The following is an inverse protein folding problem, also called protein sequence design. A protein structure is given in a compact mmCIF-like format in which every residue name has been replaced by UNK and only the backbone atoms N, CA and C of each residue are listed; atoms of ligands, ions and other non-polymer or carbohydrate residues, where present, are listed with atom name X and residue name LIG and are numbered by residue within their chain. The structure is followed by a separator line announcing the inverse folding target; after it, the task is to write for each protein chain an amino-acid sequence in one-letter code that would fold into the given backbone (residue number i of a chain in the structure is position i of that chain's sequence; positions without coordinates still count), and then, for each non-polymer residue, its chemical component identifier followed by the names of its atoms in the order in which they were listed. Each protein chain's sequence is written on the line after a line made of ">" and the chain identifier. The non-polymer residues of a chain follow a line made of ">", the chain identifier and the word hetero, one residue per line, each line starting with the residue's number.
data_IF_858336419702
#
_entry.id   IF_858336419702
#
_cell.length_a   1.000
_cell.length_b   1.000
_cell.length_c   1.000
_cell.angle_alpha   90.00
_cell.angle_beta   90.00
_cell.angle_gamma   90.00
#
_symmetry.space_group_name_H-M   'P 1'
#
loop_
_entity.id
_entity.type
_entity.pdbx_description
1 polymer ?
#
# COMPACT_ATOMS: atom_id res chain seq x y z
N UNK A 1 69.20 50.40 12.73
CA UNK A 1 69.16 49.16 12.64
C UNK A 1 67.38 48.59 11.95
N UNK A 2 67.85 47.36 11.19
CA UNK A 2 66.70 47.02 9.74
C UNK A 2 66.71 45.61 10.46
N UNK A 3 65.65 45.59 10.73
CA UNK A 3 64.88 44.02 11.18
C UNK A 3 63.95 43.31 9.57
N UNK A 4 64.77 42.74 9.09
CA UNK A 4 64.28 41.95 7.79
C UNK A 4 62.99 41.02 8.55
N UNK A 5 61.70 41.42 7.58
CA UNK A 5 60.53 40.51 8.20
C UNK A 5 60.30 39.58 7.00
N UNK A 6 60.61 38.51 7.34
CA UNK A 6 60.53 37.01 6.10
C UNK A 6 58.83 37.21 5.91
N UNK A 7 58.57 36.77 4.52
CA UNK A 7 57.36 36.33 4.01
C UNK A 7 57.63 35.26 4.15
N UNK A 8 56.79 34.00 4.33
CA UNK A 8 56.11 32.69 3.86
C UNK A 8 55.19 33.17 3.27
N UNK A 9 55.67 32.28 1.86
CA UNK A 9 55.00 32.36 0.90
C UNK A 9 54.37 30.79 1.24
N UNK A 10 52.90 30.65 1.81
CA UNK A 10 51.98 29.66 1.89
C UNK A 10 51.00 28.79 0.44
N UNK A 11 51.52 28.14 -0.61
CA UNK A 11 50.91 27.75 -1.33
C UNK A 11 49.84 27.10 -1.10
N UNK A 12 48.90 27.54 -0.77
CA UNK A 12 47.39 26.17 -0.97
C UNK A 12 47.43 25.89 -2.33
N UNK A 13 47.52 24.80 -2.13
CA UNK A 13 46.51 23.29 -3.09
C UNK A 13 45.31 23.65 -2.69
N UNK A 14 44.27 23.95 -4.04
CA UNK A 14 42.99 23.70 -3.90
C UNK A 14 42.83 22.74 -4.28
N UNK A 15 42.52 21.38 -3.29
CA UNK A 15 41.80 20.04 -3.78
C UNK A 15 40.43 20.96 -4.02
N UNK A 16 40.17 20.88 -5.35
CA UNK A 16 38.58 20.82 -5.56
C UNK A 16 38.26 19.18 -5.71
N UNK A 17 37.53 19.57 -4.73
CA UNK A 17 36.85 18.02 -4.10
C UNK A 17 35.66 18.19 -5.34
N UNK A 18 35.64 17.21 -6.77
CA UNK A 18 35.18 16.72 -7.62
C UNK A 18 33.55 16.15 -6.71
N UNK A 19 32.66 16.97 -6.23
CA UNK A 19 31.45 16.16 -5.80
C UNK A 19 30.67 16.09 -6.33
N UNK A 20 30.61 14.35 -7.14
CA UNK A 20 30.09 13.77 -8.34
C UNK A 20 28.63 13.39 -7.69
N UNK A 21 27.57 14.23 -7.85
CA UNK A 21 26.29 13.63 -7.63
C UNK A 21 25.90 12.08 -7.68
N UNK A 22 26.46 11.20 -6.83
CA UNK A 22 26.17 10.43 -6.61
C UNK A 22 24.58 9.59 -7.68
N UNK A 23 24.38 9.57 -8.08
CA UNK A 23 23.45 8.73 -8.70
C UNK A 23 22.74 8.35 -7.93
N UNK A 24 21.31 7.85 -7.23
CA UNK A 24 20.93 7.31 -6.30
C UNK A 24 20.82 5.89 -7.08
N UNK A 25 21.22 4.93 -5.81
CA UNK A 25 21.23 3.36 -6.48
C UNK A 25 19.97 3.22 -6.57
N UNK A 26 19.67 2.22 -7.73
CA UNK A 26 18.42 1.16 -8.33
C UNK A 26 17.85 0.52 -6.61
N UNK A 27 16.91 0.81 -6.17
CA UNK A 27 16.41 -0.43 -5.55
C UNK A 27 15.98 -1.11 -5.74
N UNK A 28 16.20 -2.67 -5.13
CA UNK A 28 15.04 -4.07 -6.06
C UNK A 28 14.15 -3.92 -5.59
N UNK A 29 13.59 -3.45 -4.13
CA UNK A 29 12.20 -4.29 -4.37
C UNK A 29 11.58 -2.81 -4.41
N UNK A 30 11.94 -1.87 -4.98
CA UNK A 30 10.74 -0.69 -5.05
C UNK A 30 10.89 -0.22 -6.56
N UNK A 31 11.90 -1.05 -7.28
CA UNK A 31 11.76 -0.88 -8.71
C UNK A 31 12.19 -1.70 -9.82
N UNK A 32 12.86 -2.99 -9.69
CA UNK A 32 13.32 -4.14 -10.23
C UNK A 32 12.31 -4.85 -10.72
N UNK A 33 11.78 -5.31 -8.88
CA UNK A 33 11.19 -6.00 -8.14
C UNK A 33 9.29 -5.66 -9.04
N UNK A 34 8.73 -4.49 -8.65
CA UNK A 34 7.45 -4.61 -9.81
C UNK A 34 7.37 -4.94 -11.14
N UNK A 35 9.03 -4.47 -11.99
CA UNK A 35 8.95 -4.81 -13.30
C UNK A 35 8.70 -6.12 -13.24
N UNK A 36 10.01 -6.77 -13.06
CA UNK A 36 9.90 -8.23 -13.36
C UNK A 36 8.89 -8.75 -12.75
N UNK A 37 7.96 -8.57 -11.64
CA UNK A 37 6.74 -8.84 -11.25
C UNK A 37 5.37 -8.49 -12.25
N UNK A 38 5.34 -7.97 -12.57
CA UNK A 38 3.95 -7.05 -13.53
C UNK A 38 4.70 -7.78 -15.02
N UNK A 39 5.48 -7.58 -15.34
CA UNK A 39 6.00 -7.61 -16.99
C UNK A 39 6.61 -8.88 -17.11
N UNK A 40 6.91 -9.31 -16.76
CA UNK A 40 7.80 -10.47 -16.67
C UNK A 40 7.40 -12.02 -16.46
N UNK A 41 6.74 -11.89 -15.33
CA UNK A 41 6.45 -13.14 -14.65
C UNK A 41 5.50 -13.64 -14.83
N UNK A 42 4.41 -13.43 -15.63
CA UNK A 42 3.55 -14.30 -16.81
C UNK A 42 3.89 -15.38 -17.80
N UNK A 43 5.12 -15.25 -17.98
CA UNK A 43 5.54 -15.90 -19.31
C UNK A 43 7.35 -16.70 -18.73
N UNK A 44 8.03 -16.23 -17.71
CA UNK A 44 9.07 -16.40 -16.98
C UNK A 44 8.77 -16.71 -15.65
N UNK A 45 7.85 -17.44 -14.98
CA UNK A 45 7.89 -16.95 -13.75
C UNK A 45 7.95 -18.70 -13.13
N UNK A 46 6.83 -19.13 -11.79
CA UNK A 46 7.21 -20.31 -11.37
C UNK A 46 5.83 -21.38 -12.33
N UNK A 47 5.10 -21.04 -12.84
CA UNK A 47 3.75 -21.89 -13.95
C UNK A 47 4.03 -21.96 -15.11
N UNK A 48 4.55 -20.64 -15.43
CA UNK A 48 5.40 -20.68 -16.75
C UNK A 48 6.52 -19.92 -17.21
N UNK A 49 7.66 -20.59 -17.93
CA UNK A 49 8.83 -20.67 -18.22
C UNK A 49 9.44 -20.90 -19.51
N UNK A 50 8.56 -19.74 -20.29
CA UNK A 50 8.61 -20.18 -21.84
C UNK A 50 10.84 -19.72 -21.67
N UNK A 51 11.37 -20.50 -22.93
CA UNK A 51 12.68 -20.55 -23.24
C UNK A 51 13.07 -20.80 -22.10
N UNK A 52 12.91 -21.91 -20.79
CA UNK A 52 13.33 -22.18 -19.66
C UNK A 52 13.11 -21.02 -18.95
N UNK A 53 13.27 -19.81 -18.79
CA UNK A 53 13.74 -18.64 -18.05
C UNK A 53 12.85 -18.62 -17.06
N UNK A 54 13.22 -18.60 -15.61
CA UNK A 54 12.60 -18.31 -14.23
C UNK A 54 13.35 -16.73 -13.56
N UNK A 55 12.31 -15.70 -13.65
CA UNK A 55 13.05 -14.88 -13.10
C UNK A 55 12.12 -14.40 -12.11
N UNK A 56 11.68 -15.70 -11.44
CA UNK A 56 10.66 -15.32 -9.49
C UNK A 56 11.75 -15.39 -8.59
N UNK A 57 12.92 -16.12 -8.85
CA UNK A 57 14.28 -16.26 -7.86
C UNK A 57 15.77 -16.05 -8.23
N UNK A 58 16.18 -15.48 -7.78
CA UNK A 58 17.77 -15.64 -8.04
C UNK A 58 18.43 -16.88 -8.24
N UNK A 59 17.96 -18.22 -8.03
CA UNK A 59 18.59 -18.91 -8.81
C UNK A 59 18.22 -19.03 -10.21
N UNK A 60 17.03 -19.13 -10.60
CA UNK A 60 16.45 -19.35 -11.62
C UNK A 60 16.83 -18.23 -12.96
N UNK A 61 17.14 -16.73 -11.91
CA UNK A 61 17.86 -15.66 -12.96
C UNK A 61 19.15 -16.39 -13.58
N UNK A 62 19.94 -17.07 -12.43
CA UNK A 62 21.73 -17.42 -12.77
C UNK A 62 21.74 -18.57 -13.69
N UNK A 63 20.32 -19.30 -13.83
CA UNK A 63 20.47 -20.78 -14.67
C UNK A 63 20.36 -20.18 -16.15
N UNK A 64 19.73 -19.36 -15.80
CA UNK A 64 19.37 -18.08 -17.92
C UNK A 64 18.04 -18.88 -18.54
N UNK A 65 18.19 -19.26 -19.54
CA UNK A 65 17.06 -19.18 -20.45
C UNK A 65 17.99 -20.79 -21.33
N UNK A 66 16.82 -20.99 -21.91
CA UNK A 66 17.62 -22.30 -23.14
C UNK A 66 18.48 -21.82 -23.80
N UNK A 67 18.76 -20.53 -24.21
CA UNK A 67 19.45 -19.55 -24.95
C UNK A 67 21.05 -19.03 -24.30
N UNK A 68 21.02 -19.24 -22.95
CA UNK A 68 22.53 -19.06 -22.05
C UNK A 68 21.98 -18.18 -20.45
N UNK A 69 22.58 -17.50 -20.51
CA UNK A 69 22.53 -16.09 -19.28
C UNK A 69 22.18 -14.90 -19.52
N UNK A 70 20.85 -14.47 -19.05
CA UNK A 70 20.21 -13.51 -19.68
C UNK A 70 20.68 -12.16 -18.64
N UNK A 71 21.72 -12.62 -17.94
CA UNK A 71 21.82 -11.24 -17.38
C UNK A 71 23.61 -11.57 -17.17
N UNK A 72 24.43 -10.58 -17.41
CA UNK A 72 25.85 -10.28 -17.53
C UNK A 72 25.83 -9.15 -16.09
N UNK A 73 26.52 -9.71 -15.04
CA UNK A 73 26.45 -8.09 -13.62
C UNK A 73 27.41 -7.24 -14.31
N UNK A 74 27.12 -6.03 -14.53
CA UNK A 74 27.90 -5.06 -14.86
C UNK A 74 28.01 -4.67 -16.15
N UNK A 75 27.13 -5.34 -16.74
CA UNK A 75 26.92 -5.22 -18.59
C UNK A 75 25.97 -5.47 -19.14
N UNK A 76 25.08 -4.27 -19.23
CA UNK A 76 23.50 -4.29 -19.60
C UNK A 76 23.36 -4.38 -21.04
N UNK A 77 24.37 -3.74 -21.95
CA UNK A 77 24.36 -4.23 -22.95
C UNK A 77 24.64 -5.44 -23.54
N UNK A 78 25.12 -6.73 -22.63
CA UNK A 78 25.36 -7.97 -22.55
C UNK A 78 24.58 -8.95 -22.26
N UNK A 79 23.08 -7.92 -21.71
CA UNK A 79 22.25 -8.88 -21.01
C UNK A 79 21.20 -8.79 -21.54
N UNK A 80 20.73 -10.13 -22.42
CA UNK A 80 19.19 -10.30 -22.50
C UNK A 80 18.32 -9.72 -21.95
N UNK A 81 18.14 -9.49 -20.92
CA UNK A 81 16.99 -9.45 -19.63
C UNK A 81 16.71 -7.56 -20.01
N UNK A 82 17.77 -7.17 -20.41
CA UNK A 82 17.39 -5.74 -20.99
C UNK A 82 17.25 -5.55 -22.24
N UNK A 83 18.67 -6.07 -23.05
CA UNK A 83 18.41 -5.80 -24.27
C UNK A 83 17.43 -6.43 -25.12
N UNK A 84 16.68 -6.99 -25.11
CA UNK A 84 15.29 -7.02 -25.56
C UNK A 84 13.68 -6.63 -25.49
N UNK A 85 14.05 -5.68 -24.22
CA UNK A 85 12.82 -4.77 -23.73
C UNK A 85 13.47 -3.69 -24.74
N UNK A 86 14.32 -3.50 -25.01
CA UNK A 86 14.77 -1.74 -25.77
C UNK A 86 14.91 -2.37 -27.33
N UNK A 87 14.49 -2.77 -27.94
CA UNK A 87 14.47 -3.42 -29.57
C UNK A 87 13.66 -3.00 -30.31
N UNK A 88 13.24 -2.81 -31.71
CA UNK A 88 11.79 -1.93 -32.07
C UNK A 88 10.67 -2.78 -31.97
N UNK A 89 9.64 -2.61 -32.09
CA UNK A 89 8.22 -3.23 -31.72
C UNK A 89 7.96 -3.97 -32.73
N UNK A 90 8.31 -3.98 -33.63
CA UNK A 90 8.15 -4.71 -34.94
C UNK A 90 9.52 -6.26 -34.77
N UNK A 91 10.06 -5.91 -33.94
CA UNK A 91 11.44 -6.87 -34.10
C UNK A 91 10.60 -8.52 -33.00
N UNK A 92 11.11 -9.66 -33.49
CA UNK A 92 10.59 -10.33 -33.23
C UNK A 92 11.11 -11.37 -31.35
N UNK A 93 12.02 -10.55 -31.11
CA UNK A 93 13.16 -11.10 -30.27
C UNK A 93 11.96 -10.00 -29.10
N UNK A 94 11.58 -9.08 -29.23
CA UNK A 94 11.11 -7.80 -28.24
C UNK A 94 9.91 -8.39 -27.54
N UNK A 95 10.87 -8.50 -25.82
CA UNK A 95 10.28 -8.41 -24.85
C UNK A 95 9.22 -7.38 -23.98
N UNK A 96 8.16 -7.39 -23.64
CA UNK A 96 7.30 -8.60 -23.71
C UNK A 96 6.62 -8.48 -24.93
N UNK A 97 6.55 -9.80 -25.80
CA UNK A 97 6.21 -9.82 -27.22
C UNK A 97 4.58 -10.11 -27.07
N UNK A 98 3.58 -9.63 -26.40
CA UNK A 98 2.26 -9.34 -26.31
C UNK A 98 1.95 -8.20 -25.38
N UNK A 99 1.27 -7.40 -25.47
CA UNK A 99 0.79 -6.41 -24.65
C UNK A 99 1.90 -4.66 -24.77
N UNK A 100 1.39 -4.25 -23.56
CA UNK A 100 2.61 -3.12 -23.46
C UNK A 100 3.74 -3.31 -23.75
N UNK A 101 4.58 -2.78 -24.72
CA UNK A 101 6.29 -2.70 -24.46
C UNK A 101 6.88 -2.09 -22.68
N UNK A 102 7.46 -2.32 -22.17
CA UNK A 102 8.65 -1.17 -20.91
C UNK A 102 8.47 -0.01 -21.75
N UNK A 103 8.25 0.71 -20.67
CA UNK A 103 8.72 2.49 -20.78
C UNK A 103 9.98 2.52 -20.40
N UNK A 104 10.70 3.40 -21.31
CA UNK A 104 11.96 4.33 -21.02
C UNK A 104 12.38 4.06 -19.53
N UNK A 105 11.40 4.18 -18.71
CA UNK A 105 11.98 4.17 -16.98
C UNK A 105 12.10 2.95 -16.54
N UNK A 106 10.55 1.89 -16.86
CA UNK A 106 10.91 0.48 -16.45
C UNK A 106 12.23 -0.28 -17.12
N UNK A 107 12.66 0.47 -18.39
CA UNK A 107 14.09 -0.31 -18.85
C UNK A 107 15.22 -0.26 -18.39
N UNK A 108 15.29 1.21 -18.22
CA UNK A 108 16.29 2.02 -17.05
C UNK A 108 16.61 1.86 -15.89
N UNK A 109 15.73 1.38 -14.90
CA UNK A 109 15.62 0.66 -13.90
C UNK A 109 16.12 -1.09 -13.85
N UNK A 110 16.03 -1.84 -14.93
CA UNK A 110 16.64 -2.70 -15.17
C UNK A 110 18.11 -2.61 -16.05
N UNK A 111 18.36 -1.71 -16.86
CA UNK A 111 20.17 -1.25 -16.82
C UNK A 111 20.65 -1.08 -16.04
N UNK A 112 20.13 0.20 -15.25
CA UNK A 112 21.03 0.48 -13.93
C UNK A 112 21.14 -0.22 -12.72
N UNK A 113 20.23 -1.57 -12.78
CA UNK A 113 20.22 -2.43 -11.99
C UNK A 113 21.52 -3.47 -12.43
N UNK A 114 21.12 -3.76 -13.68
CA UNK A 114 22.54 -4.57 -14.11
C UNK A 114 23.92 -4.15 -13.97
N UNK A 115 24.09 -2.67 -14.38
CA UNK A 115 25.03 -2.17 -14.07
C UNK A 115 25.23 -2.19 -12.58
N UNK A 116 24.75 -1.85 -11.57
CA UNK A 116 25.17 -2.07 -10.30
C UNK A 116 26.10 -3.25 -10.06
N UNK A 117 25.10 -4.38 -10.63
CA UNK A 117 26.01 -5.78 -10.55
C UNK A 117 24.67 -6.48 -10.27
N UNK A 118 23.59 -6.44 -10.95
CA UNK A 118 22.65 -7.38 -10.81
C UNK A 118 21.83 -8.29 -9.02
N UNK A 119 22.13 -7.09 -8.15
CA UNK A 119 21.91 -7.72 -6.72
C UNK A 119 20.77 -8.46 -6.62
N UNK A 120 20.71 -8.97 -6.11
CA UNK A 120 19.35 -9.93 -5.54
C UNK A 120 19.23 -10.23 -4.55
N UNK A 121 17.99 -9.63 -3.66
CA UNK A 121 18.00 -9.66 -2.45
C UNK A 121 17.93 -11.37 -1.33
N UNK A 122 18.53 -11.63 -0.27
CA UNK A 122 19.10 -13.52 -0.19
C UNK A 122 17.38 -13.70 -0.04
N UNK A 123 17.16 -14.94 -0.53
CA UNK A 123 15.85 -15.52 -0.13
C UNK A 123 14.77 -15.07 -0.74
N UNK A 124 14.65 -14.02 -1.54
CA UNK A 124 13.51 -13.19 -2.22
C UNK A 124 13.44 -14.32 -3.19
N UNK A 125 11.48 -14.45 -3.23
CA UNK A 125 11.38 -14.90 -4.29
C UNK A 125 9.96 -14.07 -4.50
N UNK A 126 9.55 -13.27 -5.98
CA UNK A 126 9.12 -12.74 -6.41
C UNK A 126 7.78 -13.35 -7.33
N UNK A 127 6.87 -12.44 -6.43
CA UNK A 127 5.56 -13.47 -7.02
C UNK A 127 4.87 -12.31 -8.10
N UNK A 128 4.15 -12.81 -8.95
CA UNK A 128 3.28 -12.87 -9.99
C UNK A 128 2.32 -11.72 -9.52
N UNK A 129 2.35 -10.40 -10.21
CA UNK A 129 1.29 -9.39 -10.30
C UNK A 129 0.23 -9.05 -11.72
N UNK A 130 -1.09 -8.73 -11.27
CA UNK A 130 -1.56 -8.33 -12.51
C UNK A 130 -0.95 -6.87 -13.24
N UNK A 131 -0.61 -6.76 -14.08
CA UNK A 131 -0.12 -5.82 -14.74
C UNK A 131 -1.05 -4.51 -15.04
N UNK A 132 -0.75 -3.45 -15.04
CA UNK A 132 -2.10 -2.39 -14.93
C UNK A 132 -1.89 -2.19 -16.43
N UNK A 133 -3.09 -1.67 -17.37
CA UNK A 133 -3.00 -0.86 -18.22
C UNK A 133 -3.46 0.24 -18.18
N UNK A 134 -2.84 0.59 -19.46
CA UNK A 134 -2.93 2.66 -18.90
C UNK A 134 -4.51 2.69 -19.70
N UNK A 135 -4.58 2.26 -20.95
CA UNK A 135 -6.06 2.56 -21.64
C UNK A 135 -6.80 1.70 -20.94
N UNK A 136 -6.83 0.56 -20.06
CA UNK A 136 -8.36 -0.03 -19.31
C UNK A 136 -8.53 0.55 -18.35
N UNK A 137 -7.40 0.57 -17.51
CA UNK A 137 -7.70 0.85 -15.97
C UNK A 137 -7.41 1.90 -15.75
N UNK A 138 -6.18 2.77 -15.88
CA UNK A 138 -5.91 4.25 -15.47
C UNK A 138 -6.56 5.37 -16.21
N UNK A 139 -6.43 5.43 -17.62
CA UNK A 139 -7.38 6.12 -18.68
C UNK A 139 -8.65 6.81 -18.18
N UNK A 140 -9.29 5.37 -17.71
CA UNK A 140 -10.85 5.82 -17.66
C UNK A 140 -11.01 6.90 -16.31
N UNK A 141 -9.68 6.36 -15.03
CA UNK A 141 -10.02 7.20 -14.12
C UNK A 141 -9.66 8.92 -14.54
N UNK A 142 -8.38 9.11 -15.32
CA UNK A 142 -8.18 10.21 -15.30
C UNK A 142 -9.18 10.99 -15.91
N UNK A 143 -9.29 10.65 -17.27
CA UNK A 143 -10.64 11.39 -17.52
C UNK A 143 -11.85 11.80 -17.02
N UNK A 144 -12.44 10.64 -16.13
CA UNK A 144 -13.47 10.88 -15.79
C UNK A 144 -13.46 11.89 -14.55
N UNK A 145 -12.11 12.02 -13.83
CA UNK A 145 -12.56 12.46 -12.51
C UNK A 145 -11.25 13.90 -11.96
N UNK A 146 -10.46 13.60 -13.39
CA UNK A 146 -9.19 14.42 -13.31
C UNK A 146 -9.36 15.25 -14.18
N UNK A 147 -8.67 15.12 -15.20
CA UNK A 147 -8.91 16.32 -16.65
C UNK A 147 -9.84 17.39 -16.74
N UNK A 148 -10.87 17.28 -15.85
CA UNK A 148 -11.92 18.24 -16.01
C UNK A 148 -11.30 19.62 -15.46
N UNK A 149 -10.65 19.42 -14.63
CA UNK A 149 -10.07 20.01 -14.01
C UNK A 149 -8.51 20.46 -14.10
N UNK A 150 -7.71 19.68 -14.54
CA UNK A 150 -6.29 19.11 -14.84
C UNK A 150 -5.99 18.90 -16.31
N UNK A 151 -6.38 20.34 -16.89
CA UNK A 151 -5.80 20.04 -18.64
C UNK A 151 -5.62 21.46 -19.10
N UNK A 152 -4.90 21.61 -20.48
CA UNK A 152 -4.89 22.65 -20.88
C UNK A 152 -6.05 23.61 -21.15
N UNK A 153 -5.93 25.07 -20.80
CA UNK A 153 -6.80 25.82 -19.89
C UNK A 153 -7.63 26.03 -19.00
N UNK A 154 -6.74 24.70 -18.19
CA UNK A 154 -7.72 24.32 -16.90
C UNK A 154 -7.23 23.66 -15.97
N UNK A 155 -5.55 24.61 -15.45
CA UNK A 155 -4.40 23.95 -14.70
C UNK A 155 -4.47 24.40 -13.56
N UNK A 156 -5.89 24.29 -12.50
CA UNK A 156 -5.44 24.33 -11.47
C UNK A 156 -4.43 23.77 -10.87
N UNK A 157 -3.88 24.57 -9.86
CA UNK A 157 -2.51 24.17 -9.19
C UNK A 157 -1.05 24.35 -9.98
N UNK A 158 -1.81 24.25 -11.18
CA UNK A 158 -0.29 24.62 -12.06
C UNK A 158 -0.40 23.04 -12.94
N UNK A 159 -1.21 22.23 -12.48
CA UNK A 159 -1.39 20.60 -12.78
C UNK A 159 -1.65 20.37 -13.61
N UNK A 160 -1.12 19.61 -14.50
CA UNK A 160 -1.98 19.13 -16.06
C UNK A 160 -2.39 17.66 -15.98
N UNK A 161 -3.10 16.87 -16.10
CA UNK A 161 -3.15 15.26 -16.18
C UNK A 161 -4.03 15.17 -17.87
N UNK A 162 -3.45 15.88 -18.59
CA UNK A 162 -4.29 14.99 -20.07
C UNK A 162 -3.03 14.93 -21.17
N UNK A 163 -2.06 15.05 -20.38
CA UNK A 163 -1.16 14.61 -21.01
C UNK A 163 0.26 13.99 -20.44
N UNK A 164 0.90 12.90 -20.89
CA UNK A 164 2.16 12.34 -20.15
C UNK A 164 3.36 13.08 -19.50
N UNK A 165 4.12 14.32 -20.68
CA UNK A 165 5.33 15.66 -20.34
C UNK A 165 4.63 16.15 -19.52
N UNK A 166 3.20 16.68 -19.00
CA UNK A 166 2.77 17.28 -18.12
C UNK A 166 2.69 16.37 -17.01
N UNK A 167 1.89 15.18 -16.41
CA UNK A 167 1.95 14.68 -15.79
C UNK A 167 2.94 14.31 -14.92
N UNK A 168 4.41 14.50 -15.46
CA UNK A 168 5.54 13.82 -15.01
C UNK A 168 6.56 15.02 -15.02
N UNK A 169 6.05 16.66 -14.99
CA UNK A 169 6.86 17.33 -14.76
C UNK A 169 6.55 17.79 -13.47
N UNK A 170 7.40 19.01 -12.69
CA UNK A 170 7.25 19.53 -11.18
C UNK A 170 6.31 20.60 -11.60
N UNK A 171 4.91 20.62 -10.67
CA UNK A 171 4.01 21.90 -10.75
C UNK A 171 4.24 22.62 -9.69
N UNK A 172 3.50 23.40 -9.25
CA UNK A 172 3.26 24.45 -8.07
C UNK A 172 3.39 23.32 -6.63
N UNK A 173 2.31 22.28 -6.52
CA UNK A 173 2.92 21.15 -5.45
C UNK A 173 3.83 20.07 -5.70
N UNK A 174 4.48 20.05 -6.42
CA UNK A 174 5.27 19.23 -6.62
C UNK A 174 5.00 17.87 -8.37
N UNK A 175 5.60 17.24 -8.33
CA UNK A 175 5.30 15.90 -9.32
C UNK A 175 4.01 15.28 -9.25
N UNK A 176 3.38 15.59 -10.19
CA UNK A 176 1.82 14.42 -10.28
C UNK A 176 2.10 12.80 -10.23
N UNK A 177 2.94 12.87 -10.98
CA UNK A 177 3.51 11.24 -10.91
C UNK A 177 5.10 10.76 -10.73
N UNK A 178 5.23 10.16 -10.06
CA UNK A 178 6.67 9.98 -10.00
C UNK A 178 6.78 8.13 -10.37
N UNK A 179 7.43 8.32 -10.91
CA UNK A 179 7.38 6.43 -11.39
C UNK A 179 8.37 5.85 -10.10
N UNK A 180 7.61 4.57 -9.71
CA UNK A 180 7.88 3.96 -8.59
C UNK A 180 7.77 4.49 -7.08
N UNK A 181 7.57 5.45 -7.21
CA UNK A 181 7.65 6.14 -6.05
C UNK A 181 6.27 6.77 -5.75
N UNK A 182 5.54 6.58 -4.27
CA UNK A 182 4.01 7.18 -4.18
C UNK A 182 4.20 8.25 -3.14
N UNK A 183 5.43 8.00 -2.55
CA UNK A 183 5.37 9.52 -1.50
C UNK A 183 6.06 10.54 -2.23
N UNK A 184 6.43 10.45 -3.53
CA UNK A 184 6.64 11.76 -4.18
C UNK A 184 5.23 11.94 -5.06
N UNK A 185 4.50 11.20 -5.65
CA UNK A 185 3.57 11.45 -6.15
C UNK A 185 2.35 12.32 -6.04
N UNK A 186 2.10 13.34 -5.85
CA UNK A 186 1.45 14.19 -5.63
C UNK A 186 -0.34 13.82 -5.76
N UNK A 187 -0.57 13.22 -7.16
CA UNK A 187 -1.27 12.58 -7.34
C UNK A 187 -2.01 11.87 -6.48
N UNK A 188 -1.19 11.07 -6.23
CA UNK A 188 -1.97 9.22 -5.33
C UNK A 188 -1.67 10.19 -3.72
N UNK A 189 -1.01 11.22 -3.25
CA UNK A 189 -0.93 11.82 -1.95
C UNK A 189 -2.33 12.56 -1.65
N UNK A 190 -2.94 13.49 -2.65
CA UNK A 190 -4.23 14.15 -2.67
C UNK A 190 -5.51 13.06 -3.18
N UNK A 191 -5.37 11.98 -3.43
CA UNK A 191 -6.29 11.45 -3.90
C UNK A 191 -6.76 10.64 -2.37
N UNK A 192 -5.70 10.30 -1.76
CA UNK A 192 -5.89 9.53 -0.66
C UNK A 192 -6.29 10.39 0.83
N UNK A 193 -6.23 11.11 1.00
CA UNK A 193 -6.73 12.41 1.71
C UNK A 193 -8.10 12.05 2.08
N UNK A 194 -7.91 12.10 3.55
CA UNK A 194 -9.53 12.19 4.32
C UNK A 194 -11.17 12.74 3.60
N UNK A 195 -12.38 12.28 3.38
CA UNK A 195 -12.65 12.75 2.76
C UNK A 195 -13.23 14.24 3.10
N UNK A 196 -12.62 14.86 4.44
CA UNK A 196 -13.21 16.09 4.86
C UNK A 196 -11.46 17.21 4.70
N UNK A 197 -10.93 16.38 4.03
CA UNK A 197 -9.73 17.08 3.93
C UNK A 197 -9.53 18.20 2.67
N UNK A 198 -9.63 19.58 2.62
CA UNK A 198 -9.42 20.75 1.84
C UNK A 198 -8.67 20.17 0.54
N UNK A 199 -7.74 19.63 0.21
CA UNK A 199 -6.66 19.52 -0.84
C UNK A 199 -7.29 17.99 -1.61
N UNK A 200 -8.30 17.21 -0.47
CA UNK A 200 -8.87 16.19 -1.64
C UNK A 200 -9.15 16.42 -2.69
N UNK A 201 -8.48 15.45 -3.33
CA UNK A 201 -9.23 15.43 -5.42
C UNK A 201 -9.74 14.03 -5.27
N UNK A 202 -10.37 14.12 -6.29
CA UNK A 202 -11.12 15.04 -6.36
C UNK A 202 -11.76 15.69 -5.06
N UNK A 203 -12.65 17.37 -4.87
CA UNK A 203 -13.17 17.54 -3.80
C UNK A 203 -14.26 16.91 -4.07
N UNK A 204 -14.82 16.42 -2.80
CA UNK A 204 -16.39 15.96 -2.25
C UNK A 204 -17.58 16.24 -2.74
N UNK A 205 -17.32 18.21 -3.49
CA UNK A 205 -18.45 18.52 -4.33
C UNK A 205 -18.28 18.23 -5.34
N UNK A 206 -17.11 17.69 -5.52
CA UNK A 206 -17.05 17.42 -7.14
C UNK A 206 -16.63 16.10 -7.69
N UNK A 207 -17.48 15.01 -6.88
CA UNK A 207 -17.74 13.83 -6.95
C UNK A 207 -16.20 12.99 -6.91
N UNK A 208 -15.59 13.79 -5.55
CA UNK A 208 -14.27 12.41 -4.68
C UNK A 208 -15.18 12.25 -3.38
N UNK A 209 -14.67 11.42 -2.66
CA UNK A 209 -13.73 10.48 -2.64
C UNK A 209 -13.89 9.59 -3.82
N UNK A 210 -12.49 9.16 -4.45
CA UNK A 210 -12.16 8.19 -5.37
C UNK A 210 -12.78 6.85 -4.66
N UNK A 211 -13.55 5.77 -5.37
CA UNK A 211 -13.39 4.29 -4.89
C UNK A 211 -12.06 3.64 -4.39
N UNK A 212 -12.26 3.06 -3.67
CA UNK A 212 -10.90 2.51 -2.98
C UNK A 212 -10.31 0.99 -4.33
N UNK A 213 -11.24 0.65 -4.97
CA UNK A 213 -10.69 0.13 -6.18
C UNK A 213 -9.86 1.00 -7.47
N UNK A 214 -10.09 2.49 -7.72
CA UNK A 214 -9.74 2.99 -8.48
C UNK A 214 -8.37 3.89 -7.71
N UNK A 215 -8.52 3.79 -6.44
CA UNK A 215 -7.14 4.47 -5.89
C UNK A 215 -6.18 3.27 -5.36
N UNK A 216 -6.70 1.69 -5.87
CA UNK A 216 -5.80 0.86 -5.74
C UNK A 216 -4.95 0.41 -7.25
N UNK A 217 -6.11 0.49 -8.44
CA UNK A 217 -5.57 1.22 -9.68
C UNK A 217 -4.11 2.29 -9.72
N UNK A 218 -4.11 2.96 -8.86
CA UNK A 218 -3.48 4.64 -9.06
C UNK A 218 -2.39 4.07 -8.66
N UNK A 219 -2.29 3.35 -7.16
CA UNK A 219 -1.22 2.89 -6.54
C UNK A 219 -0.27 2.08 -7.55
N UNK A 220 -0.95 0.69 -8.09
CA UNK A 220 -0.23 -0.48 -8.36
C UNK A 220 0.15 0.41 -9.99
N UNK A 221 -0.81 1.07 -10.68
CA UNK A 221 -0.32 1.87 -11.73
C UNK A 221 1.51 2.61 -11.41
N UNK A 222 1.75 3.35 -10.56
CA UNK A 222 2.64 4.57 -10.11
C UNK A 222 3.93 3.12 -9.57
N UNK A 223 3.32 2.18 -8.45
CA UNK A 223 4.22 1.25 -8.12
C UNK A 223 5.42 0.67 -9.74
N UNK A 224 4.12 0.02 -10.67
CA UNK A 224 5.07 -0.77 -11.59
C UNK A 224 5.67 0.43 -12.28
N UNK A 225 6.15 1.56 -12.38
CA UNK A 225 6.29 2.47 -13.23
C UNK A 225 5.86 3.59 -14.28
N UNK A 226 4.77 3.74 -13.55
CA UNK A 226 3.39 4.65 -14.25
C UNK A 226 3.55 4.51 -15.72
N UNK A 227 3.58 3.83 -16.07
CA UNK A 227 3.12 3.38 -17.66
C UNK A 227 1.87 4.13 -18.27
N UNK A 228 2.62 5.18 -19.18
CA UNK A 228 1.37 6.02 -20.06
C UNK A 228 1.95 5.89 -20.97
N UNK A 229 1.76 5.47 -22.47
CA UNK A 229 1.55 5.46 -24.04
C UNK A 229 2.30 6.84 -24.36
N UNK A 230 3.35 6.99 -24.95
CA UNK A 230 3.49 8.46 -25.04
C UNK A 230 2.90 8.92 -26.51
N UNK A 231 2.44 10.64 -26.77
CA UNK A 231 1.60 10.70 -27.39
C UNK A 231 0.13 10.60 -27.32
N UNK A 232 -0.70 10.09 -26.16
CA UNK A 232 -1.84 9.54 -25.83
C UNK A 232 -2.45 11.24 -25.18
N UNK A 233 -2.91 12.04 -25.92
CA UNK A 233 -4.09 13.09 -25.03
C UNK A 233 -5.00 12.60 -24.31
N UNK A 234 -5.06 12.42 -23.22
CA UNK A 234 -6.31 12.84 -22.45
C UNK A 234 -7.51 13.58 -22.78
N UNK A 235 -9.13 12.97 -23.08
CA UNK A 235 -9.56 13.88 -22.93
C UNK A 235 -11.06 13.87 -22.26
N UNK A 236 -11.47 15.03 -21.48
CA UNK A 236 -12.56 15.07 -20.60
C UNK A 236 -14.01 14.48 -20.88
N UNK A 237 -13.87 13.17 -20.19
CA UNK A 237 -15.49 12.33 -20.43
C UNK A 237 -16.47 12.79 -18.87
N UNK A 238 -17.69 12.72 -19.44
CA UNK A 238 -18.32 13.08 -19.10
C UNK A 238 -18.60 11.90 -17.20
N UNK A 239 -18.23 12.13 -16.29
CA UNK A 239 -18.33 11.04 -15.18
C UNK A 239 -20.13 10.68 -15.42
N UNK A 240 -20.35 9.33 -15.48
CA UNK A 240 -21.65 8.77 -16.04
C UNK A 240 -21.58 9.04 -14.16
N UNK A 241 -22.59 9.53 -13.51
CA UNK A 241 -23.38 10.02 -12.12
C UNK A 241 -24.75 9.05 -12.82
N UNK A 242 -24.49 8.65 -13.32
CA UNK A 242 -25.76 7.55 -14.35
C UNK A 242 -25.70 6.27 -13.16
N UNK A 243 -26.64 5.98 -12.72
CA UNK A 243 -26.70 4.36 -12.14
C UNK A 243 -26.58 3.30 -13.10
N UNK A 244 -25.17 2.89 -12.99
CA UNK A 244 -25.02 1.98 -13.84
C UNK A 244 -25.75 1.06 -13.05
N UNK A 245 -26.87 0.25 -13.89
CA UNK A 245 -27.29 -1.24 -13.17
C UNK A 245 -26.01 -1.98 -13.02
N UNK A 246 -25.46 -2.26 -11.86
CA UNK A 246 -24.91 -3.19 -10.97
C UNK A 246 -25.67 -4.24 -11.90
N UNK A 247 -25.13 -5.02 -12.85
CA UNK A 247 -25.02 -6.72 -13.35
C UNK A 247 -24.38 -7.32 -12.04
N UNK A 248 -24.67 -7.78 -11.06
CA UNK A 248 -24.80 -7.96 -9.99
C UNK A 248 -25.06 -7.81 -8.87
N UNK A 249 -26.21 -8.49 -7.79
CA UNK A 249 -27.48 -8.47 -7.02
C UNK A 249 -27.02 -6.86 -6.49
N UNK A 250 -27.40 -5.83 -6.35
CA UNK A 250 -27.80 -4.89 -5.10
C UNK A 250 -28.21 -5.66 -3.93
N UNK A 251 -26.72 -5.83 -3.10
CA UNK A 251 -27.06 -5.61 -2.31
C UNK A 251 -27.64 -4.02 -1.79
N UNK A 252 -28.96 -4.34 -1.99
CA UNK A 252 -29.74 -2.95 -1.55
C UNK A 252 -29.31 -2.74 -0.11
N UNK A 253 -29.19 -1.89 0.12
CA UNK A 253 -29.31 -1.47 1.83
C UNK A 253 -29.80 -2.18 2.24
N UNK A 254 -29.68 -3.06 3.45
CA UNK A 254 -30.12 -4.12 4.04
C UNK A 254 -31.27 -3.02 4.63
N UNK A 255 -32.62 -2.99 5.15
CA UNK A 255 -33.66 -1.94 5.32
C UNK A 255 -32.98 -1.68 6.99
N UNK A 256 -32.81 -0.13 7.06
CA UNK A 256 -32.36 0.36 8.34
C UNK A 256 -32.94 -0.76 9.32
N UNK A 257 -33.86 -1.35 9.23
CA UNK A 257 -35.15 -2.48 10.58
C UNK A 257 -34.42 -3.75 10.82
N UNK A 258 -33.42 -3.81 9.19
CA UNK A 258 -33.08 -5.42 9.49
C UNK A 258 -31.74 -5.32 10.30
N UNK A 259 -30.78 -4.41 9.63
CA UNK A 259 -29.54 -3.87 10.25
C UNK A 259 -30.36 -3.57 12.38
N UNK A 260 -31.10 -2.88 12.47
CA UNK A 260 -31.41 -2.65 13.89
C UNK A 260 -31.96 -3.99 14.57
N UNK A 261 -32.55 -4.92 13.78
CA UNK A 261 -33.02 -5.83 14.75
C UNK A 261 -31.94 -6.84 15.07
N UNK A 262 -30.67 -6.99 13.82
CA UNK A 262 -29.65 -7.61 14.00
C UNK A 262 -28.93 -7.74 15.06
N UNK A 263 -28.74 -5.91 15.08
CA UNK A 263 -27.76 -5.26 16.39
C UNK A 263 -28.09 -5.92 17.57
N UNK A 264 -29.93 -4.89 17.63
CA UNK A 264 -30.41 -5.75 18.92
C UNK A 264 -30.45 -6.47 19.85
N UNK A 265 -30.27 -7.77 18.92
CA UNK A 265 -29.84 -9.33 18.87
C UNK A 265 -28.71 -9.43 19.90
N UNK A 266 -27.93 -8.99 18.69
CA UNK A 266 -26.40 -8.71 19.52
C UNK A 266 -26.26 -8.18 20.88
N UNK A 267 -26.68 -7.35 20.78
CA UNK A 267 -26.43 -6.64 21.77
C UNK A 267 -27.12 -6.99 23.19
N UNK A 268 -28.12 -7.38 23.06
CA UNK A 268 -28.94 -8.23 23.97
C UNK A 268 -28.11 -9.67 24.42
N UNK A 269 -27.58 -10.36 23.46
CA UNK A 269 -26.69 -11.62 23.58
C UNK A 269 -25.66 -11.36 24.38
N UNK A 270 -24.38 -10.27 23.83
CA UNK A 270 -23.51 -9.80 24.47
C UNK A 270 -23.55 -9.25 26.13
N UNK A 271 -24.94 -8.52 26.43
CA UNK A 271 -24.93 -8.08 27.47
C UNK A 271 -25.25 -9.45 28.83
N UNK A 272 -26.34 -10.47 28.02
CA UNK A 272 -26.30 -11.79 28.58
C UNK A 272 -24.96 -12.26 29.41
N UNK A 273 -23.62 -12.23 28.10
CA UNK A 273 -22.55 -12.97 28.98
C UNK A 273 -21.43 -12.05 29.24
N UNK A 274 -21.97 -10.67 29.38
CA UNK A 274 -21.06 -9.82 30.15
C UNK A 274 -21.03 -10.37 31.61
N UNK A 275 -21.64 -10.41 32.51
CA UNK A 275 -20.76 -11.23 33.97
C UNK A 275 -19.87 -12.64 33.40
N UNK A 276 -19.78 -13.25 32.25
CA UNK A 276 -19.01 -14.47 31.96
C UNK A 276 -17.72 -14.39 31.37
N UNK A 277 -17.41 -12.69 31.08
CA UNK A 277 -16.28 -12.26 30.54
C UNK A 277 -15.19 -12.37 30.77
N UNK A 278 -14.25 -13.03 30.27
CA UNK A 278 -13.08 -13.22 30.66
C UNK A 278 -11.79 -13.03 29.47
N UNK A 279 -10.66 -12.67 29.98
CA UNK A 279 -9.63 -12.55 29.37
C UNK A 279 -9.27 -13.79 28.26
N UNK A 280 -9.04 -13.81 27.44
CA UNK A 280 -8.89 -15.12 26.63
C UNK A 280 -7.76 -15.14 25.19
N UNK A 281 -6.90 -16.15 25.02
CA UNK A 281 -5.75 -16.41 24.07
C UNK A 281 -6.72 -16.97 22.72
N UNK A 282 -6.36 -16.51 21.63
CA UNK A 282 -6.98 -16.80 20.62
C UNK A 282 -6.04 -17.27 19.83
N UNK A 283 -6.09 -18.30 19.54
CA UNK A 283 -5.00 -19.22 18.24
C UNK A 283 -5.18 -19.08 17.36
N UNK A 284 -4.62 -18.63 15.62
CA UNK A 284 -5.03 -18.56 14.32
C UNK A 284 -5.19 -20.24 14.22
N UNK A 285 -6.05 -20.81 13.52
CA UNK A 285 -5.79 -22.48 13.66
C UNK A 285 -5.14 -23.10 12.23
N UNK A 286 -4.03 -23.48 13.08
CA UNK A 286 -3.03 -24.40 12.57
C UNK A 286 -1.63 -23.69 12.13
N UNK A 287 -1.66 -22.35 12.91
CA UNK A 287 -0.54 -21.54 12.46
C UNK A 287 0.55 -21.57 14.01
N UNK A 288 -0.44 -21.71 15.02
CA UNK A 288 0.14 -21.48 16.30
C UNK A 288 0.87 -20.25 17.18
N UNK A 289 0.25 -19.40 15.59
CA UNK A 289 0.05 -17.71 16.50
C UNK A 289 -0.86 -17.53 17.00
N UNK A 290 -0.69 -17.13 18.37
CA UNK A 290 -1.48 -16.00 18.86
C UNK A 290 -1.60 -15.08 19.06
N UNK A 291 -3.02 -14.34 19.89
CA UNK A 291 -3.00 -12.94 20.30
C UNK A 291 -4.02 -13.06 21.29
N UNK A 292 -3.96 -11.92 22.26
CA UNK A 292 -4.49 -11.64 24.03
C UNK A 292 -6.31 -11.18 23.33
N UNK A 293 -7.45 -11.07 23.72
CA UNK A 293 -8.66 -10.63 23.61
C UNK A 293 -9.06 -10.32 25.40
N UNK A 294 -8.88 -8.99 25.73
CA UNK A 294 -9.85 -8.65 27.12
C UNK A 294 -11.04 -7.88 26.56
N UNK A 295 -11.92 -8.49 28.14
CA UNK A 295 -13.16 -8.06 27.83
C UNK A 295 -13.23 -6.65 28.24
N UNK A 296 -14.21 -5.57 27.64
CA UNK A 296 -14.46 -4.36 28.02
C UNK A 296 -15.63 -4.35 28.27
N UNK A 297 -15.95 -3.40 29.96
CA UNK A 297 -16.87 -3.89 30.67
C UNK A 297 -18.40 -3.12 29.90
N UNK A 298 -19.62 -2.97 29.77
CA UNK A 298 -20.41 -1.95 29.58
C UNK A 298 -20.45 -0.74 30.33
N UNK A 299 -20.59 0.53 29.82
CA UNK A 299 -20.78 1.58 30.87
C UNK A 299 -21.26 2.71 29.62
N UNK A 300 -20.97 4.11 30.45
CA UNK A 300 -21.09 5.31 29.60
C UNK A 300 -20.05 6.35 30.35
N UNK A 301 -19.98 6.98 29.03
CA UNK A 301 -18.55 8.00 29.44
C UNK A 301 -18.79 9.23 28.55
N UNK A 302 -18.16 9.87 28.87
CA UNK A 302 -18.33 11.62 28.28
C UNK A 302 -16.99 11.60 26.72
N UNK A 303 -17.67 11.24 25.64
CA UNK A 303 -16.87 10.97 24.48
C UNK A 303 -16.20 12.83 24.28
N UNK A 304 -15.12 12.39 23.74
CA UNK A 304 -14.45 13.96 23.17
C UNK A 304 -14.01 14.76 23.93
N UNK A 305 -13.06 16.06 23.62
CA UNK A 305 -12.40 16.94 24.63
C UNK A 305 -13.26 17.89 24.82
N UNK A 306 -12.78 18.18 26.29
CA UNK A 306 -13.56 19.07 26.97
C UNK A 306 -12.50 20.79 26.07
N UNK A 307 -13.80 22.24 25.98
CA UNK A 307 -13.23 23.02 25.19
C UNK A 307 -12.08 23.84 25.40
N UNK A 308 -11.56 23.87 27.13
CA UNK A 308 -10.49 24.20 27.55
C UNK A 308 -9.55 22.95 27.84
N UNK A 309 -9.54 21.98 26.90
CA UNK A 309 -7.99 21.53 26.84
C UNK A 309 -7.12 21.46 26.00
N UNK A 310 -5.90 21.47 26.82
CA UNK A 310 -4.75 21.98 26.02
C UNK A 310 -4.68 21.39 24.62
N UNK A 311 -4.25 22.36 23.21
CA UNK A 311 -3.96 21.07 22.38
C UNK A 311 -5.21 20.24 21.43
N UNK A 312 -6.66 20.80 22.21
CA UNK A 312 -7.72 19.86 21.63
C UNK A 312 -7.64 20.44 20.29
N UNK A 313 -7.97 19.67 19.21
CA UNK A 313 -8.74 20.08 17.46
C UNK A 313 -10.19 20.30 17.81
N UNK A 314 -11.04 21.32 16.77
CA UNK A 314 -12.18 21.28 16.83
C UNK A 314 -12.82 20.31 16.07
N UNK A 315 -12.78 18.85 15.38
CA UNK A 315 -13.51 18.15 15.44
C UNK A 315 -13.54 17.03 16.57
N UNK A 316 -12.87 17.49 17.90
CA UNK A 316 -12.83 16.25 18.87
C UNK A 316 -14.12 16.78 19.54
N UNK A 317 -14.60 17.81 19.40
CA UNK A 317 -16.26 18.46 19.81
C UNK A 317 -17.39 18.34 18.93
N UNK A 318 -18.25 18.86 19.45
CA UNK A 318 -18.85 19.37 21.42
C UNK A 318 -19.11 17.87 21.99
N UNK A 319 -18.46 17.54 23.41
CA UNK A 319 -18.91 16.20 23.96
C UNK A 319 -19.96 15.35 24.13
N UNK A 320 -20.43 14.65 24.33
CA UNK A 320 -21.34 13.92 24.74
C UNK A 320 -21.32 12.53 25.57
N UNK A 321 -22.17 12.26 26.02
CA UNK A 321 -22.56 11.00 26.49
C UNK A 321 -23.11 10.07 25.61
N UNK A 322 -22.25 8.99 25.17
CA UNK A 322 -22.02 7.71 25.07
C UNK A 322 -22.19 6.20 25.85
N UNK A 323 -23.37 5.23 25.59
CA UNK A 323 -23.43 4.43 26.23
C UNK A 323 -22.83 3.45 25.08
N UNK A 324 -21.93 2.29 25.87
CA UNK A 324 -21.32 0.93 25.22
C UNK A 324 -21.54 -0.05 25.99
N UNK A 325 -22.08 -1.16 24.62
CA UNK A 325 -22.02 -2.54 25.05
C UNK A 325 -20.76 -3.33 25.45
N UNK A 326 -20.75 -4.21 26.30
CA UNK A 326 -19.73 -4.52 26.35
C UNK A 326 -19.48 -5.48 25.29
N UNK A 327 -17.64 -5.77 25.18
CA UNK A 327 -17.06 -6.53 23.63
C UNK A 327 -15.75 -6.68 24.66
N UNK A 328 -15.19 -7.89 23.46
CA UNK A 328 -13.31 -7.78 23.66
C UNK A 328 -12.71 -6.98 22.68
N UNK A 329 -11.76 -6.57 23.06
CA UNK A 329 -10.75 -6.06 22.17
C UNK A 329 -9.58 -6.71 22.03
N UNK A 330 -8.66 -6.85 20.98
CA UNK A 330 -7.51 -7.03 21.53
C UNK A 330 -6.16 -6.49 22.64
N UNK A 331 -5.93 -7.21 23.16
CA UNK A 331 -4.78 -6.30 24.14
C UNK A 331 -4.05 -5.63 24.15
N UNK A 332 -3.34 -5.67 22.77
CA UNK A 332 -2.41 -4.44 21.94
C UNK A 332 -3.07 -4.73 21.00
N UNK A 333 -2.39 -3.43 20.07
CA UNK A 333 -2.24 -3.82 17.96
C UNK A 333 -2.30 -5.05 17.39
N UNK A 334 -2.79 -4.99 16.37
CA UNK A 334 -2.62 -5.84 15.61
C UNK A 334 -0.74 -6.33 15.31
N UNK A 335 -0.73 -7.39 15.67
CA UNK A 335 1.03 -7.40 15.31
C UNK A 335 1.69 -7.74 14.01
N UNK A 336 2.50 -7.61 12.71
CA UNK A 336 2.89 -8.02 11.64
C UNK A 336 2.76 -9.76 12.40
N UNK A 337 3.33 -10.33 12.92
CA UNK A 337 3.27 -11.69 13.23
C UNK A 337 1.31 -12.51 12.77
N UNK A 338 0.44 -11.56 13.31
CA UNK A 338 -0.98 -12.33 12.98
C UNK A 338 -1.28 -11.41 11.63
N UNK A 339 -1.18 -10.15 11.16
CA UNK A 339 -1.44 -9.85 9.65
C UNK A 339 -0.46 -10.29 8.59
N UNK A 340 0.52 -10.73 8.81
CA UNK A 340 1.47 -11.21 7.89
C UNK A 340 0.73 -12.29 7.22
N UNK A 341 -0.13 -13.28 8.02
CA UNK A 341 -0.06 -14.40 7.67
C UNK A 341 -1.71 -14.29 6.62
N UNK A 342 -2.28 -12.93 6.80
CA UNK A 342 -3.27 -12.87 6.11
C UNK A 342 -2.97 -11.66 4.69
N UNK A 343 -1.88 -11.49 5.04
CA UNK A 343 -1.39 -10.58 3.58
C UNK A 343 -0.35 -11.46 2.66
N UNK A 344 0.05 -12.81 2.99
CA UNK A 344 1.07 -13.45 2.47
C UNK A 344 0.38 -14.56 2.85
N UNK A 345 -0.48 -15.52 1.74
CA UNK A 345 -0.74 -16.39 1.79
C UNK A 345 -0.12 -18.04 2.50
N UNK A 346 1.16 -17.91 1.28
CA UNK A 346 2.38 -18.45 1.42
C UNK A 346 3.16 -18.59 2.21
N UNK A 347 3.18 -17.77 3.51
CA UNK A 347 3.78 -17.89 4.83
C UNK A 347 2.42 -18.43 5.81
N UNK A 348 1.17 -18.14 5.32
CA UNK A 348 0.76 -19.04 6.29
C UNK A 348 0.67 -20.55 5.70
N UNK A 349 0.89 -21.27 4.73
CA UNK A 349 0.36 -22.01 4.18
C UNK A 349 2.11 -23.12 4.89
N UNK A 350 3.01 -22.47 4.93
CA UNK A 350 4.81 -22.69 4.96
C UNK A 350 4.72 -22.73 6.88
N UNK A 351 4.02 -22.18 7.13
CA UNK A 351 3.76 -21.96 9.01
C UNK A 351 2.84 -23.13 8.96
N UNK A 352 1.43 -23.42 8.74
CA UNK A 352 0.97 -24.87 9.03
C UNK A 352 1.47 -26.20 8.38
N UNK A 353 2.37 -26.34 7.61
CA UNK A 353 3.05 -27.26 7.04
C UNK A 353 4.30 -27.48 8.26
N UNK A 354 4.85 -26.48 7.92
CA UNK A 354 5.91 -26.95 9.37
C UNK A 354 5.44 -27.16 10.49
N UNK A 355 4.05 -27.08 11.05
CA UNK A 355 3.57 -27.95 12.34
C UNK A 355 2.90 -29.31 12.04
N UNK A 356 3.21 -29.21 10.87
CA UNK A 356 2.17 -31.04 10.03
C UNK A 356 0.79 -30.86 10.33
N UNK A 357 0.17 -29.46 10.52
CA UNK A 357 -1.24 -29.24 9.55
C UNK A 357 -1.01 -29.31 8.36
N UNK A 358 -2.75 -29.85 8.25
CA UNK A 358 -2.74 -30.28 7.16
C UNK A 358 -4.17 -29.36 6.57
N UNK A 359 -3.76 -28.30 5.46
CA UNK A 359 -4.87 -26.94 5.34
C UNK A 359 -5.98 -28.19 4.89
N UNK A 360 -6.58 -28.01 5.46
CA UNK A 360 -8.19 -28.00 5.09
C UNK A 360 -8.40 -26.90 4.23
N UNK A 361 -8.77 -27.03 3.09
CA UNK A 361 -9.45 -26.08 2.60
C UNK A 361 -10.71 -25.06 3.25
N UNK A 362 -10.47 -24.04 3.53
CA UNK A 362 -11.50 -23.27 4.54
C UNK A 362 -11.78 -22.76 3.44
N UNK A 363 -13.00 -23.34 2.81
CA UNK A 363 -13.62 -22.75 1.51
C UNK A 363 -14.64 -21.15 1.94
N UNK A 364 -14.45 -20.94 3.73
CA UNK A 364 -15.40 -19.74 3.84
C UNK A 364 -13.99 -18.58 3.87
N UNK A 365 -12.47 -18.67 4.47
CA UNK A 365 -11.35 -18.00 4.70
C UNK A 365 -10.57 -18.18 3.31
N UNK A 366 -10.94 -18.99 2.26
CA UNK A 366 -10.42 -18.66 0.81
C UNK A 366 -10.70 -17.95 -0.05
N UNK A 367 -12.66 -18.12 0.50
CA UNK A 367 -13.56 -16.60 -0.04
C UNK A 367 -13.22 -15.36 0.08
N UNK A 368 -12.61 -14.98 1.30
CA UNK A 368 -12.21 -13.64 1.49
C UNK A 368 -10.84 -13.30 1.08
N UNK A 369 -11.54 -12.20 0.14
CA UNK A 369 -10.47 -11.36 -0.81
C UNK A 369 -9.19 -11.04 -0.05
N UNK A 370 -7.83 -11.64 -0.41
CA UNK A 370 -6.18 -10.72 0.16
C UNK A 370 -6.62 -9.52 -0.18
N UNK A 371 -5.86 -8.97 0.68
CA UNK A 371 -4.45 -7.51 -0.06
C UNK A 371 -3.96 -7.67 -1.38
N UNK A 372 -3.58 -7.37 -1.94
CA UNK A 372 -2.32 -7.80 -3.14
C UNK A 372 -1.29 -7.25 -1.96
N UNK A 373 0.11 -8.55 -2.36
CA UNK A 373 0.88 -8.18 -1.84
C UNK A 373 1.60 -7.25 -1.55
N UNK A 374 2.65 -6.53 -0.51
CA UNK A 374 2.67 -5.06 -0.64
C UNK A 374 4.45 -5.68 -1.32
N UNK A 375 4.48 -4.78 -2.60
CA UNK A 375 6.04 -4.92 -2.85
C UNK A 375 6.99 -4.46 -2.25
N UNK A 376 6.70 -3.74 -0.81
CA UNK A 376 8.23 -3.24 -0.08
C UNK A 376 7.56 -3.42 1.17
N UNK A 377 8.64 -3.79 2.33
CA UNK A 377 8.52 -3.70 3.42
C UNK A 377 7.76 -2.84 4.27
N UNK A 378 6.79 -3.06 4.34
CA UNK A 378 5.40 -2.35 5.46
C UNK A 378 6.00 -1.61 6.90
N UNK A 379 6.65 -2.30 7.34
CA UNK A 379 7.13 -1.61 8.74
C UNK A 379 8.35 -0.52 8.77
N UNK A 380 8.70 -0.21 7.45
CA UNK A 380 9.45 1.06 7.22
C UNK A 380 10.67 0.91 8.20
N UNK A 381 11.01 -0.32 8.52
CA UNK A 381 12.42 -0.63 9.39
C UNK A 381 12.11 -0.69 10.74
N UNK A 382 10.90 -0.36 11.49
CA UNK A 382 10.90 -0.39 12.54
C UNK A 382 10.17 -1.77 13.19
N UNK A 383 10.16 -2.57 12.67
CA UNK A 383 10.32 -4.21 13.20
C UNK A 383 9.09 -4.44 12.64
N UNK A 384 9.07 -6.03 13.03
CA UNK A 384 7.93 -6.94 12.82
C UNK A 384 7.35 -7.81 13.60
N UNK A 385 8.82 -7.85 14.20
CA UNK A 385 8.55 -9.43 15.53
C UNK A 385 7.25 -8.89 16.64
N UNK A 386 6.58 -8.87 17.05
CA UNK A 386 5.42 -8.38 18.27
C UNK A 386 5.57 -6.73 17.85
N UNK A 387 5.94 -6.50 17.07
CA UNK A 387 5.39 -4.97 16.48
C UNK A 387 4.17 -5.01 15.50
N UNK A 388 3.34 -3.62 16.25
CA UNK A 388 2.04 -3.10 15.13
C UNK A 388 2.59 -3.45 13.83
N UNK A 389 1.45 -3.90 13.24
CA UNK A 389 1.08 -3.94 11.82
C UNK A 389 0.84 -2.05 11.53
N UNK A 390 1.43 -1.33 10.41
CA UNK A 390 1.32 -0.36 10.23
C UNK A 390 0.93 -0.85 8.46
N UNK A 391 0.71 1.19 8.13
CA UNK A 391 0.45 1.09 6.72
C UNK A 391 -0.22 0.34 5.78
N UNK A 392 -1.29 -0.02 6.45
CA UNK A 392 -2.32 -0.67 5.67
C UNK A 392 -3.85 0.32 5.72
N UNK A 393 -5.15 0.10 4.56
CA UNK A 393 -5.95 0.94 4.18
C UNK A 393 -7.42 0.47 5.64
N UNK A 394 -8.00 1.14 6.13
CA UNK A 394 -9.27 0.62 6.62
C UNK A 394 -9.91 -0.17 5.87
N UNK A 395 -9.93 -0.73 4.67
CA UNK A 395 -10.62 -1.58 3.94
C UNK A 395 -9.53 -2.70 4.18
N UNK A 396 -8.57 -2.79 4.05
CA UNK A 396 -7.57 -3.81 4.44
C UNK A 396 -7.74 -4.59 5.65
N UNK A 397 -7.54 -3.41 7.04
CA UNK A 397 -7.77 -3.70 8.34
C UNK A 397 -9.35 -4.33 8.49
N UNK A 398 -10.43 -3.55 7.59
CA UNK A 398 -11.41 -4.66 7.85
C UNK A 398 -11.84 -6.00 7.07
N UNK A 399 -10.70 -5.92 5.78
CA UNK A 399 -11.04 -7.52 5.24
C UNK A 399 -10.26 -8.24 6.35
N UNK A 400 -9.51 -8.13 6.56
CA UNK A 400 -7.93 -8.90 8.10
C UNK A 400 -9.74 -9.13 8.76
N UNK A 401 -10.29 -8.64 9.31
CA UNK A 401 -11.43 -8.98 10.46
C UNK A 401 -12.29 -9.89 9.59
N UNK A 402 -12.87 -9.74 8.37
CA UNK A 402 -13.66 -11.06 8.08
C UNK A 402 -12.35 -12.14 7.79
N UNK A 403 -11.36 -12.39 7.32
CA UNK A 403 -10.66 -13.61 7.71
C UNK A 403 -10.43 -14.11 8.80
N UNK A 404 -10.05 -13.27 9.74
CA UNK A 404 -10.05 -13.42 11.29
C UNK A 404 -11.08 -14.62 11.60
N UNK A 405 -12.19 -13.39 11.47
CA UNK A 405 -13.82 -14.13 11.84
C UNK A 405 -14.23 -15.69 10.87
N UNK A 406 -13.48 -15.82 9.70
CA UNK A 406 -13.66 -17.45 8.74
C UNK A 406 -12.97 -18.37 9.23
N UNK A 407 -11.36 -17.58 9.93
CA UNK A 407 -10.36 -18.32 10.63
C UNK A 407 -10.96 -19.39 11.83
N UNK A 408 -11.14 -18.09 12.31
CA UNK A 408 -11.44 -18.72 14.19
C UNK A 408 -12.79 -18.83 14.36
N UNK A 409 -13.50 -19.14 13.73
CA UNK A 409 -15.26 -18.85 14.03
C UNK A 409 -16.17 -17.67 15.11
N UNK A 410 -15.05 -16.73 15.63
CA UNK A 410 -15.28 -15.50 16.37
C UNK A 410 -15.28 -14.74 15.64
N UNK A 411 -16.69 -13.78 16.11
CA UNK A 411 -16.84 -12.47 14.91
C UNK A 411 -15.71 -11.11 15.65
N UNK A 412 -14.91 -11.07 14.32
CA UNK A 412 -13.94 -9.80 14.47
C UNK A 412 -14.58 -8.68 13.49
N UNK A 413 -14.59 -7.57 14.03
CA UNK A 413 -14.46 -6.13 13.60
C UNK A 413 -13.49 -5.26 14.22
N UNK A 414 -13.36 -4.07 13.21
CA UNK A 414 -12.96 -2.79 13.61
C UNK A 414 -13.76 -1.99 15.12
N UNK A 415 -13.01 -1.65 15.97
CA UNK A 415 -13.97 -1.12 16.68
C UNK A 415 -14.05 0.38 16.20
N UNK A 416 -16.02 0.61 16.79
CA UNK A 416 -16.09 2.31 16.60
C UNK A 416 -14.88 3.36 17.38
N UNK A 417 -14.98 4.50 16.51
CA UNK A 417 -14.45 5.57 17.57
C UNK A 417 -14.59 5.59 18.94
N UNK A 418 -15.97 5.53 19.14
CA UNK A 418 -16.59 5.47 20.68
C UNK A 418 -15.62 4.41 21.58
N UNK A 419 -16.13 3.30 20.95
CA UNK A 419 -15.32 2.13 21.74
C UNK A 419 -13.57 2.09 21.59
N UNK A 420 -13.25 2.71 21.05
CA UNK A 420 -11.98 2.96 21.08
C UNK A 420 -11.50 3.81 22.33
N UNK A 421 -12.31 5.01 21.94
CA UNK A 421 -11.84 6.10 23.19
C UNK A 421 -12.52 5.93 24.73
N UNK A 422 -13.84 4.86 24.61
CA UNK A 422 -14.45 4.46 26.01
C UNK A 422 -12.81 3.48 26.23
N UNK A 423 -12.18 2.59 25.90
CA UNK A 423 -11.58 1.25 25.83
C UNK A 423 -10.50 2.25 26.36
N UNK A 424 -9.46 3.14 25.65
CA UNK A 424 -8.51 3.87 25.75
C UNK A 424 -8.74 4.68 26.96
N UNK A 425 -9.43 5.62 27.63
CA UNK A 425 -9.66 6.16 28.72
C UNK A 425 -9.68 5.26 29.67
N UNK A 426 -10.28 4.04 29.77
CA UNK A 426 -10.26 2.73 31.28
C UNK A 426 -10.71 3.90 32.10
N UNK A 427 -11.67 4.44 31.92
CA UNK A 427 -12.64 5.22 33.11
C UNK A 427 -12.01 6.31 33.48
N UNK A 428 -10.71 6.81 32.65
CA UNK A 428 -10.36 8.24 33.64
C UNK A 428 -11.18 9.33 32.83
N UNK A 429 -11.00 10.64 33.20
CA UNK A 429 -11.07 12.40 32.54
C UNK A 429 -10.67 12.62 31.81
N UNK A 430 -8.92 12.51 32.34
CA UNK A 430 -8.04 13.17 31.80
C UNK A 430 -7.58 13.25 30.55
N UNK A 431 -6.74 14.10 29.71
CA UNK A 431 -6.55 14.25 28.47
C UNK A 431 -5.52 12.95 28.13
N UNK A 432 -5.02 12.03 29.29
CA UNK A 432 -4.38 10.94 28.70
C UNK A 432 -4.82 9.68 29.87
N UNK A 433 -4.93 8.09 29.19
CA UNK A 433 -5.45 7.41 30.16
C UNK A 433 -4.36 7.51 31.54
N UNK A 434 -3.21 8.13 31.57
CA UNK A 434 -2.04 7.82 32.81
C UNK A 434 -1.90 9.50 33.14
N UNK A 435 -2.34 10.37 32.81
CA UNK A 435 -2.85 11.82 33.20
C UNK A 435 -3.35 12.71 32.37
N UNK A 436 -2.79 13.81 32.80
CA UNK A 436 -2.62 14.97 31.96
C UNK A 436 -0.84 15.66 31.83
N UNK A 437 -0.10 14.76 32.15
CA UNK A 437 1.05 15.41 31.76
C UNK A 437 1.72 14.41 31.01
N UNK A 438 1.95 15.01 29.53
CA UNK A 438 2.37 14.24 28.25
C UNK A 438 4.13 13.99 28.43
N UNK A 439 5.04 14.48 29.67
CA UNK A 439 5.96 13.72 29.87
C UNK A 439 6.19 12.79 30.51
N UNK A 440 4.84 11.92 30.81
CA UNK A 440 4.77 10.79 31.49
C UNK A 440 4.39 9.40 30.43
N UNK A 441 4.70 10.00 28.55
CA UNK A 441 5.13 9.51 27.70
C UNK A 441 5.85 8.73 27.29
#
# INVERSE_FOLDING_TARGET
>A
MQTKVNRLLLTGAALASLGGLAKAEVSFRKQVQPVLASACLSCHGEKNNKGELRLHTHEGLLEGSEYGKVVVPGKPEKSSLYTSTVLLPDDDDIMPPKGELLTSDQANVLKEWIAAGAKWPEGLVIQQVRRIDFAKDIKPILESSCVSCHREGHDKGDLRLDEREHAFEAGEYGTAVVPFDLEKSTLYQSVTLPANHDDLMPPSNKGGPLPQEQLDLLRDWIVQGAAWPEGLKLEQTRRDTGKQPVAGGSLAAAPKVVIDIRTKAIEKLIRQLEPTMKPYEEEIPGTGVKFEMVPIPSGEFVMGSPADEPGRKATEGPTHTVKIAPFWMGKTETTWNTYTLFIYEEEERMVMKIRGYKPELNAVSDAVARPTTPYVEMSFGMGTDDFPAISMTQHAANTYCKWLTAKTGHYYRLPTEAEWEYACRAGTTTMYSFGDDPALL
#
